data_IF_424386178240
#
_entry.id   IF_424386178240
#
_cell.length_a   1.000
_cell.length_b   1.000
_cell.length_c   1.000
_cell.angle_alpha   90.00
_cell.angle_beta   90.00
_cell.angle_gamma   90.00
#
_symmetry.space_group_name_H-M   'P 1'
#
loop_
_entity.id
_entity.type
_entity.pdbx_description
1 polymer ?
#
# COMPACT_ATOMS: atom_id res chain seq x y z
N UNK A 1 12.03 7.10 -3.93
CA UNK A 1 11.31 6.23 -3.23
C UNK A 1 11.41 5.33 -3.34
N UNK A 2 10.99 4.09 -2.66
CA UNK A 2 11.49 2.78 -3.71
C UNK A 2 11.08 1.94 -4.79
N UNK A 3 9.64 2.18 -4.94
CA UNK A 3 8.67 2.07 -6.15
C UNK A 3 9.05 2.24 -7.40
N UNK A 4 9.57 4.28 -7.42
CA UNK A 4 9.57 5.18 -8.43
C UNK A 4 11.42 4.53 -8.58
N UNK A 5 12.16 3.95 -8.10
CA UNK A 5 13.67 3.39 -8.39
C UNK A 5 13.63 2.40 -8.91
N UNK A 6 12.23 1.38 -8.88
CA UNK A 6 12.19 0.13 -9.12
C UNK A 6 11.27 0.50 -11.15
N UNK A 7 11.14 1.93 -11.02
CA UNK A 7 10.43 2.51 -12.26
C UNK A 7 9.01 2.14 -12.13
N UNK A 8 8.09 2.32 -11.12
CA UNK A 8 6.78 2.23 -11.00
C UNK A 8 6.15 3.54 -11.20
N UNK A 9 5.21 3.75 -11.98
CA UNK A 9 4.66 5.53 -11.44
C UNK A 9 3.91 5.17 -10.38
N UNK A 10 3.99 5.75 -9.34
CA UNK A 10 2.97 5.97 -8.36
C UNK A 10 1.94 6.99 -7.97
N UNK A 11 0.64 6.91 -7.67
CA UNK A 11 -0.24 8.05 -7.50
C UNK A 11 -0.93 7.58 -5.89
N UNK A 12 -0.50 8.66 -5.44
CA UNK A 12 -1.65 8.70 -3.68
C UNK A 12 -3.02 9.61 -4.09
N UNK A 13 -3.48 8.78 -3.49
CA UNK A 13 -5.26 9.04 -3.58
C UNK A 13 -5.36 9.23 -1.96
N UNK A 14 -5.56 10.23 -1.46
CA UNK A 14 -6.02 10.34 -0.54
C UNK A 14 -6.96 12.02 -0.74
N UNK A 15 -7.92 11.90 0.77
CA UNK A 15 -8.13 13.64 1.05
C UNK A 15 -7.61 14.45 1.77
N UNK A 16 -7.68 15.79 1.19
CA UNK A 16 -6.34 16.64 1.36
C UNK A 16 -5.72 16.81 2.74
N UNK A 17 -6.54 16.61 3.15
CA UNK A 17 -6.25 16.61 4.86
C UNK A 17 -5.52 15.46 5.18
N UNK A 18 -4.87 14.46 4.65
CA UNK A 18 -4.58 13.43 5.24
C UNK A 18 -3.14 13.31 4.16
N UNK A 19 -2.76 13.82 3.44
CA UNK A 19 -1.78 14.05 2.69
C UNK A 19 -0.70 14.51 3.57
N UNK A 20 0.14 13.61 3.50
CA UNK A 20 1.71 14.10 4.15
C UNK A 20 2.35 15.46 3.55
N UNK A 21 2.65 16.51 4.93
CA UNK A 21 3.41 17.26 4.69
C UNK A 21 4.64 17.59 3.73
N UNK A 22 4.95 17.88 2.61
CA UNK A 22 5.72 18.03 1.78
C UNK A 22 5.79 16.74 0.36
N UNK A 23 4.43 16.35 0.36
CA UNK A 23 3.97 15.02 -0.98
C UNK A 23 3.93 15.68 -2.08
N UNK A 24 4.32 16.75 -2.47
CA UNK A 24 4.46 17.73 -3.50
C UNK A 24 5.84 17.54 -3.93
N UNK A 25 6.66 17.24 -3.20
CA UNK A 25 8.04 16.71 -3.53
C UNK A 25 8.71 15.67 -3.97
N UNK A 26 7.45 14.83 -3.75
CA UNK A 26 8.05 13.18 -3.97
C UNK A 26 7.88 12.74 -5.82
N UNK A 27 8.23 11.68 -6.03
CA UNK A 27 8.35 11.39 -7.21
C UNK A 27 6.87 10.47 -7.56
N UNK A 28 5.62 11.30 -7.23
CA UNK A 28 4.77 10.38 -7.09
C UNK A 28 3.42 11.72 -7.52
N UNK A 29 2.48 11.22 -8.19
CA UNK A 29 1.43 12.02 -8.73
C UNK A 29 0.46 11.84 -7.77
N UNK A 30 -0.26 12.82 -6.98
CA UNK A 30 -1.77 13.24 -6.14
C UNK A 30 -3.22 13.33 -7.23
N UNK A 31 -3.71 12.95 -6.44
CA UNK A 31 -4.94 12.56 -7.20
C UNK A 31 -5.91 12.47 -6.09
N UNK A 32 -6.91 13.18 -6.15
CA UNK A 32 -8.05 12.95 -4.85
C UNK A 32 -9.94 12.63 -5.63
N UNK A 33 -9.28 12.06 -6.82
CA UNK A 33 -10.51 11.10 -7.06
C UNK A 33 -10.26 9.81 -7.49
N UNK A 34 -10.57 9.10 -6.26
CA UNK A 34 -9.75 7.09 -6.47
C UNK A 34 -10.73 6.69 -7.64
N UNK A 35 -12.07 6.77 -8.23
CA UNK A 35 -12.73 6.15 -9.20
C UNK A 35 -11.77 6.41 -10.21
N UNK A 36 -11.32 7.48 -10.63
CA UNK A 36 -10.43 8.10 -11.91
C UNK A 36 -9.31 7.40 -11.93
N UNK A 37 -8.56 7.01 -10.74
CA UNK A 37 -7.26 6.33 -10.85
C UNK A 37 -7.36 4.61 -11.39
N UNK A 38 -8.06 4.07 -10.42
CA UNK A 38 -8.45 2.67 -10.98
C UNK A 38 -8.05 2.16 -12.35
N UNK A 39 -8.99 2.57 -13.75
CA UNK A 39 -8.56 1.70 -14.92
C UNK A 39 -7.09 1.76 -15.09
N UNK A 40 -6.71 2.18 -14.69
CA UNK A 40 -4.83 2.30 -14.66
C UNK A 40 -3.92 1.67 -13.83
N UNK A 41 -4.45 0.99 -12.49
CA UNK A 41 -3.61 0.66 -11.62
C UNK A 41 -3.54 -0.88 -11.96
N UNK A 42 -2.22 -1.14 -12.14
CA UNK A 42 -1.73 -2.85 -12.04
C UNK A 42 -1.80 -3.10 -10.73
N UNK A 43 -1.32 -2.38 -9.41
CA UNK A 43 -1.68 -2.54 -7.99
C UNK A 43 -2.55 -1.44 -7.45
N UNK A 44 -3.43 -2.05 -6.29
CA UNK A 44 -3.91 -0.85 -5.14
C UNK A 44 -3.53 -1.55 -3.87
N UNK A 45 -2.63 -0.34 -3.52
CA UNK A 45 -2.02 -0.77 -2.02
C UNK A 45 -3.07 0.05 -1.43
N UNK A 46 -3.93 -0.38 -0.81
CA UNK A 46 -4.99 0.27 0.87
C UNK A 46 -4.13 0.35 1.99
N UNK A 47 -4.11 1.40 2.47
CA UNK A 47 -3.96 1.33 3.67
C UNK A 47 -4.85 1.72 4.50
N UNK A 48 -4.17 1.40 6.06
CA UNK A 48 -5.31 1.69 7.18
C UNK A 48 -5.40 3.01 8.24
N UNK A 49 -6.45 3.07 7.93
CA UNK A 49 -7.02 4.65 8.67
C UNK A 49 -6.50 3.92 10.12
N UNK A 50 -5.73 4.71 10.56
CA UNK A 50 -5.60 4.85 12.30
C UNK A 50 -6.22 6.08 12.73
N UNK A 51 -7.46 5.94 12.93
CA UNK A 51 -8.38 6.54 13.55
C UNK A 51 -8.42 7.07 14.63
N UNK A 52 -7.30 6.12 15.82
CA UNK A 52 -7.01 6.55 16.96
C UNK A 52 -5.75 7.71 16.93
N UNK A 53 -5.12 7.61 15.82
CA UNK A 53 -4.19 8.64 15.52
C UNK A 53 -4.76 10.30 15.12
N UNK A 54 -6.04 10.62 14.77
CA UNK A 54 -6.21 11.70 14.17
C UNK A 54 -7.23 12.68 15.09
N UNK A 55 -6.60 12.59 16.65
CA UNK A 55 -6.96 13.48 17.49
C UNK A 55 -6.42 14.95 17.56
N UNK A 56 -7.28 15.79 16.67
CA UNK A 56 -6.90 17.13 16.46
C UNK A 56 -6.70 17.38 15.24
N UNK A 57 -7.02 16.78 14.40
CA UNK A 57 -7.06 17.20 12.75
C UNK A 57 -8.20 17.16 12.03
N UNK A 58 -8.80 17.50 11.15
CA UNK A 58 -10.06 17.38 10.64
C UNK A 58 -9.86 15.98 9.96
N UNK A 59 -10.40 14.30 10.33
CA UNK A 59 -10.69 13.50 9.39
C UNK A 59 -12.21 13.43 8.89
N UNK A 60 -12.33 13.57 7.96
CA UNK A 60 -13.38 12.75 7.36
C UNK A 60 -14.47 11.88 8.35
N UNK A 61 -15.81 11.96 8.53
CA UNK A 61 -16.66 10.65 9.11
C UNK A 61 -16.23 8.98 8.76
N UNK A 62 -16.36 8.27 9.33
CA UNK A 62 -15.69 6.68 8.86
C UNK A 62 -16.87 7.03 7.26
N UNK A 63 -17.81 7.08 7.49
CA UNK A 63 -19.14 6.92 6.40
C UNK A 63 -18.44 7.52 5.36
N UNK A 64 -18.45 8.76 5.69
CA UNK A 64 -17.69 9.99 4.16
C UNK A 64 -16.14 9.00 3.21
N UNK A 65 -15.58 8.77 4.12
CA UNK A 65 -14.14 8.47 3.82
C UNK A 65 -14.57 6.97 3.21
N UNK A 66 -15.30 5.99 3.52
CA UNK A 66 -15.88 4.90 2.82
C UNK A 66 -16.45 5.14 1.19
N UNK A 67 -17.28 6.03 1.43
CA UNK A 67 -18.04 6.20 0.13
C UNK A 67 -16.79 6.67 -0.80
N UNK A 68 -15.86 7.56 -0.09
CA UNK A 68 -15.44 8.39 -0.95
C UNK A 68 -13.91 7.48 -1.81
N UNK A 69 -13.35 7.01 -0.80
CA UNK A 69 -12.28 6.06 -0.58
C UNK A 69 -12.60 4.80 -0.37
N UNK A 70 -13.13 3.94 0.07
CA UNK A 70 -13.19 2.86 0.87
C UNK A 70 -13.01 2.26 -0.80
N UNK A 71 -12.02 0.56 -0.96
CA UNK A 71 -12.37 -0.21 -1.72
C UNK A 71 -13.58 -0.94 -2.08
N UNK A 72 -14.44 -1.12 -2.13
CA UNK A 72 -15.63 -1.41 -2.54
C UNK A 72 -15.70 -2.48 -3.86
N UNK A 73 -16.56 -3.28 -3.82
CA UNK A 73 -16.75 -4.56 -5.22
C UNK A 73 -16.65 -4.11 -6.65
N UNK A 74 -17.21 -2.49 -6.33
CA UNK A 74 -17.94 -1.92 -7.81
C UNK A 74 -16.65 -0.75 -8.23
N UNK A 75 -15.81 -0.45 -7.18
CA UNK A 75 -14.49 -0.42 -7.57
C UNK A 75 -13.77 -0.93 -7.77
N UNK A 76 -13.46 -2.34 -7.20
CA UNK A 76 -12.67 -3.71 -7.68
C UNK A 76 -12.82 -3.54 -9.38
N UNK A 77 -14.40 -3.57 -9.26
CA UNK A 77 -14.86 -4.00 -11.19
C UNK A 77 -14.52 -2.93 -11.88
N UNK A 78 -14.02 -2.21 -11.34
CA UNK A 78 -12.91 -0.80 -12.13
C UNK A 78 -11.74 -0.86 -12.64
N UNK A 79 -10.79 -2.20 -11.61
CA UNK A 79 -9.49 -2.18 -11.90
C UNK A 79 -9.94 -3.70 -13.05
N UNK A 80 -8.39 -3.55 -13.82
CA UNK A 80 -8.02 -4.46 -14.79
C UNK A 80 -8.09 -5.82 -14.24
N UNK A 81 -8.35 -6.85 -14.91
CA UNK A 81 -8.36 -8.05 -14.54
C UNK A 81 -6.93 -8.66 -13.65
N UNK A 82 -5.91 -8.23 -14.01
CA UNK A 82 -4.26 -8.74 -13.50
C UNK A 82 -4.23 -7.75 -12.46
N UNK A 83 -4.76 -6.92 -12.28
CA UNK A 83 -4.47 -5.95 -10.95
C UNK A 83 -4.70 -6.60 -10.07
N UNK A 84 -3.65 -6.42 -8.57
CA UNK A 84 -3.62 -6.67 -7.26
C UNK A 84 -3.99 -5.86 -6.18
N UNK A 85 -4.65 -6.26 -5.32
CA UNK A 85 -5.56 -5.42 -4.31
C UNK A 85 -4.14 -6.07 -2.81
N UNK A 86 -3.76 -4.69 -2.48
CA UNK A 86 -2.47 -4.95 -1.44
C UNK A 86 -3.18 -4.31 -0.02
N UNK A 87 -2.85 -4.68 1.15
CA UNK A 87 -2.96 -3.96 2.39
C UNK A 87 -1.76 -4.51 3.41
N UNK A 88 -1.33 -3.52 3.72
CA UNK A 88 0.16 -4.02 5.06
C UNK A 88 -0.69 -4.52 6.35
N UNK A 89 -2.40 -4.50 6.65
CA UNK A 89 -2.91 -4.70 7.65
C UNK A 89 -2.01 -3.75 8.48
N UNK A 90 -2.90 -4.21 10.41
CA UNK A 90 -4.49 -4.61 9.90
C UNK A 90 -5.67 -3.76 9.14
N UNK A 91 -6.53 -4.68 8.70
CA UNK A 91 -7.43 -3.63 8.08
C UNK A 91 -8.62 -2.94 9.21
N UNK A 92 -9.71 -2.50 8.58
CA UNK A 92 -10.57 -1.98 8.89
C UNK A 92 -11.56 -2.31 7.90
N UNK A 93 -12.25 -3.27 7.84
CA UNK A 93 -13.13 -4.20 6.95
C UNK A 93 -14.26 -3.01 7.10
N UNK A 94 -15.44 -2.59 6.03
CA UNK A 94 -16.40 -1.78 6.05
C UNK A 94 -15.89 -0.25 5.67
N UNK A 95 -14.69 0.14 6.01
CA UNK A 95 -14.46 1.28 5.83
C UNK A 95 -13.40 1.70 4.87
N UNK A 96 -12.02 1.26 5.13
CA UNK A 96 -10.81 1.32 3.93
C UNK A 96 -11.60 -0.01 2.85
N UNK A 97 -11.62 -0.52 3.04
CA UNK A 97 -12.04 -2.19 1.89
C UNK A 97 -12.73 -2.68 2.80
N UNK A 98 -14.21 -3.27 1.75
CA UNK A 98 -14.86 -3.85 1.75
C UNK A 98 -14.75 -6.01 2.29
N UNK A 99 -15.50 -6.29 2.87
CA UNK A 99 -14.66 -8.11 3.38
C UNK A 99 -14.55 -8.68 1.89
N UNK A 100 -15.64 -8.58 1.40
CA UNK A 100 -15.40 -9.47 -0.26
C UNK A 100 -14.13 -8.64 -1.09
N UNK A 101 -14.07 -7.96 -0.83
CA UNK A 101 -12.78 -7.35 -1.78
C UNK A 101 -11.16 -7.58 -1.05
N UNK A 102 -11.22 -8.00 0.15
CA UNK A 102 -10.73 -8.02 0.78
C UNK A 102 -9.63 -9.85 0.40
N UNK A 103 -11.09 -10.43 0.27
CA UNK A 103 -10.66 -12.04 0.35
C UNK A 103 -11.22 -12.49 -0.78
N UNK A 104 -11.26 -11.31 -1.93
CA UNK A 104 -11.10 -11.54 -3.61
C UNK A 104 -10.22 -12.27 -4.12
N UNK A 105 -9.90 -12.93 -5.31
CA UNK A 105 -9.33 -13.62 -6.09
C UNK A 105 -8.00 -12.92 -6.62
N UNK A 106 -8.09 -11.90 -6.42
CA UNK A 106 -7.25 -10.16 -6.74
C UNK A 106 -6.26 -10.08 -5.31
N UNK A 107 -7.09 -10.29 -4.20
CA UNK A 107 -6.42 -9.74 -3.25
C UNK A 107 -5.11 -10.82 -3.11
N UNK A 108 -4.12 -9.95 -2.73
CA UNK A 108 -2.77 -10.63 -2.43
C UNK A 108 -2.29 -10.52 -0.60
N UNK A 109 -3.33 -9.77 0.31
CA UNK A 109 -2.71 -9.39 1.29
C UNK A 109 -2.35 -10.49 2.29
N UNK A 110 -3.06 -11.99 1.94
CA UNK A 110 -2.33 -13.33 3.19
C UNK A 110 -0.67 -13.46 2.14
N UNK A 111 -1.16 -13.39 1.12
CA UNK A 111 0.33 -13.47 0.29
C UNK A 111 1.42 -12.21 0.53
N UNK A 112 0.99 -11.55 0.70
CA UNK A 112 1.89 -10.33 1.88
C UNK A 112 2.44 -10.64 2.75
N UNK A 113 1.53 -11.07 3.59
CA UNK A 113 2.04 -11.67 4.99
C UNK A 113 2.95 -12.69 4.89
N UNK A 114 2.74 -13.89 3.88
CA UNK A 114 3.56 -15.20 3.90
C UNK A 114 5.06 -14.57 3.65
N UNK A 115 5.19 -13.82 2.20
CA UNK A 115 6.01 -13.51 1.82
C UNK A 115 7.22 -12.39 2.81
N UNK A 116 5.91 -12.07 3.54
CA UNK A 116 6.77 -11.27 5.20
C UNK A 116 7.79 -11.62 5.73
N UNK A 117 7.56 -13.20 6.28
CA UNK A 117 8.34 -14.49 6.65
C UNK A 117 9.31 -14.43 5.68
N UNK A 118 9.56 -14.87 4.38
CA UNK A 118 10.80 -15.19 3.62
C UNK A 118 11.64 -13.77 3.50
N UNK A 119 11.08 -12.04 3.20
CA UNK A 119 11.65 -11.14 3.37
C UNK A 119 12.79 -10.95 4.27
N UNK A 120 12.07 -11.54 6.02
CA UNK A 120 12.88 -11.19 6.98
C UNK A 120 13.67 -12.39 7.25
N UNK A 121 13.59 -13.16 6.75
CA UNK A 121 14.17 -14.35 6.98
C UNK A 121 15.70 -14.31 6.10
N UNK A 122 15.40 -13.81 4.70
CA UNK A 122 16.63 -13.42 4.20
C UNK A 122 17.38 -12.38 4.65
N UNK A 123 16.70 -11.20 4.94
CA UNK A 123 17.42 -10.01 5.54
C UNK A 123 18.03 -10.31 6.59
N UNK A 124 17.49 -10.96 7.58
CA UNK A 124 18.76 -11.73 8.92
C UNK A 124 19.38 -12.33 8.46
N UNK A 125 19.34 -13.50 7.67
CA UNK A 125 20.47 -14.29 7.01
C UNK A 125 21.63 -13.31 6.12
N UNK A 126 20.80 -12.28 5.25
CA UNK A 126 22.40 -11.21 5.07
C UNK A 126 22.98 -10.71 5.89
N UNK A 127 22.31 -10.13 6.98
CA UNK A 127 22.92 -9.52 8.28
C UNK A 127 23.93 -10.21 8.91
N UNK A 128 23.19 -11.10 9.81
CA UNK A 128 23.56 -12.08 10.45
C UNK A 128 24.57 -13.04 10.37
N UNK A 129 24.38 -13.72 8.67
CA UNK A 129 24.97 -14.79 8.64
C UNK A 129 26.20 -14.31 7.03
N UNK A 130 25.76 -13.43 6.23
CA UNK A 130 26.51 -13.29 4.97
C UNK A 130 27.40 -12.04 4.93
N UNK A 131 27.56 -11.29 6.09
CA UNK A 131 28.74 -10.48 6.54
C UNK A 131 29.98 -10.96 6.92
N UNK A 132 30.13 -12.12 7.21
CA UNK A 132 31.48 -12.77 7.59
C UNK A 132 32.16 -13.14 5.86
N UNK A 133 31.99 -12.73 4.73
CA UNK A 133 32.70 -13.29 3.41
C UNK A 133 33.22 -12.20 3.18
N UNK A 134 32.97 -10.61 3.58
CA UNK A 134 33.54 -8.95 2.80
C UNK A 134 34.97 -8.99 3.05
N UNK A 135 35.24 -9.87 4.28
CA UNK A 135 36.73 -9.24 5.05
C UNK A 135 37.86 -10.11 4.06
N UNK A 136 37.62 -10.79 3.42
CA UNK A 136 38.58 -12.11 2.81
C UNK A 136 39.17 -11.80 1.55
N UNK A 137 38.32 -11.18 0.44
CA UNK A 137 38.94 -10.72 -0.45
C UNK A 137 40.09 -9.56 -0.87
N UNK A 138 40.68 -9.11 0.12
CA UNK A 138 41.39 -8.06 0.45
C UNK A 138 42.79 -8.35 -0.02
N UNK A 139 43.17 -9.53 0.58
CA UNK A 139 44.83 -10.10 0.48
C UNK A 139 44.96 -11.48 -0.16
N UNK A 140 45.36 -11.26 -1.38
CA UNK A 140 46.30 -11.78 -2.60
C UNK A 140 46.99 -10.81 -3.17
#
# INVERSE_FOLDING_TARGET
>A
MLLDTLGAEVVLVAPPTLLPVGVTGWPATVSHDFDAELPAADAVLMLRVQAERMNGGFFPSVREYSVRYGLTERRQAMLPGHAVVLHPGPMVRGMEITSSVADSSQSAVLQQVSNGVQVRMAVLFHVLVGAQDAGKEGAA
#
